data_IF_771320942990
#
_entry.id   IF_771320942990
#
_cell.length_a   1.000
_cell.length_b   1.000
_cell.length_c   1.000
_cell.angle_alpha   90.00
_cell.angle_beta   90.00
_cell.angle_gamma   90.00
#
_symmetry.space_group_name_H-M   'P 1'
#
loop_
_entity.id
_entity.type
_entity.pdbx_description
1 polymer ?
#
# COMPACT_ATOMS: atom_id res chain seq x y z
N UNK A 1 16.89 -8.69 -3.91
CA UNK A 1 15.67 -8.46 -5.06
C UNK A 1 15.15 -7.72 -5.63
N UNK A 2 14.62 -7.48 -6.80
CA UNK A 2 14.12 -6.41 -7.77
C UNK A 2 13.31 -5.37 -7.43
N UNK A 3 13.20 -4.17 -7.54
CA UNK A 3 12.02 -3.73 -7.28
C UNK A 3 10.75 -3.21 -7.77
N UNK A 4 9.57 -3.32 -7.43
CA UNK A 4 8.63 -2.84 -8.34
C UNK A 4 8.49 -1.49 -8.45
N UNK A 5 7.88 -0.92 -9.39
CA UNK A 5 7.51 0.36 -9.47
C UNK A 5 6.05 0.39 -10.24
N UNK A 6 5.50 1.40 -9.67
CA UNK A 6 4.17 2.00 -9.95
C UNK A 6 4.42 3.48 -11.13
N UNK A 7 3.68 3.57 -11.55
CA UNK A 7 3.60 4.81 -12.15
C UNK A 7 1.87 5.20 -12.74
N UNK A 8 1.18 6.43 -12.04
CA UNK A 8 -0.21 6.42 -13.09
C UNK A 8 -0.38 7.92 -13.02
N UNK A 9 -1.30 8.08 -13.47
CA UNK A 9 -1.76 9.64 -13.08
C UNK A 9 -1.81 10.82 -11.97
N UNK A 10 -1.93 9.79 -10.79
CA UNK A 10 -1.99 10.33 -9.50
C UNK A 10 -0.37 10.53 -8.82
N UNK A 11 0.56 9.90 -9.85
CA UNK A 11 2.15 9.90 -9.78
C UNK A 11 2.89 8.86 -9.45
N UNK A 12 3.67 8.37 -8.79
CA UNK A 12 4.98 7.18 -9.00
C UNK A 12 5.58 6.83 -7.52
N UNK A 13 5.95 5.59 -7.37
CA UNK A 13 6.60 4.82 -6.43
C UNK A 13 6.97 3.51 -6.73
N UNK A 14 8.22 3.64 -5.71
CA UNK A 14 8.78 2.09 -5.41
C UNK A 14 8.48 1.57 -4.79
N UNK A 15 8.27 0.10 -4.31
CA UNK A 15 8.21 -0.85 -3.67
C UNK A 15 9.38 -1.63 -3.59
N UNK A 16 10.40 -1.35 -2.45
CA UNK A 16 11.69 -2.78 -2.57
C UNK A 16 11.47 -3.83 -1.35
N UNK A 17 10.85 -4.83 -1.78
CA UNK A 17 10.75 -6.30 -1.00
C UNK A 17 12.31 -5.97 0.10
N UNK A 18 12.17 -6.01 1.43
CA UNK A 18 12.32 -6.61 2.58
C UNK A 18 12.61 -7.62 2.99
N UNK A 19 11.69 -8.41 2.86
CA UNK A 19 11.24 -10.07 3.07
C UNK A 19 11.26 -11.09 2.52
N UNK A 20 11.36 -11.77 2.47
CA UNK A 20 11.62 -13.06 1.77
C UNK A 20 9.76 -13.20 1.25
N UNK A 21 9.68 -14.06 0.15
CA UNK A 21 8.58 -14.37 -0.40
C UNK A 21 7.95 -15.28 0.74
N UNK A 22 6.48 -14.99 1.29
CA UNK A 22 6.24 -16.05 2.59
C UNK A 22 4.73 -15.98 2.25
N UNK A 23 3.70 -16.71 3.09
CA UNK A 23 2.70 -16.81 3.12
C UNK A 23 1.56 -16.14 4.23
N UNK A 24 0.78 -14.82 3.64
CA UNK A 24 0.40 -13.76 3.49
C UNK A 24 -0.06 -13.82 5.45
N UNK A 25 -0.47 -15.47 6.03
CA UNK A 25 -1.18 -15.47 6.84
C UNK A 25 -0.16 -15.89 8.36
N UNK A 26 1.35 -15.11 7.44
CA UNK A 26 3.02 -15.72 8.56
C UNK A 26 3.09 -13.67 8.61
N UNK A 27 2.36 -13.46 8.32
CA UNK A 27 3.18 -11.70 7.98
C UNK A 27 1.61 -11.03 9.50
N UNK A 28 2.56 -10.80 10.45
CA UNK A 28 1.93 -10.23 11.53
C UNK A 28 2.41 -8.67 11.29
N UNK A 29 1.31 -7.50 11.57
CA UNK A 29 1.99 -6.21 11.68
C UNK A 29 3.22 -5.57 12.67
N UNK A 30 3.43 -6.35 13.98
CA UNK A 30 3.97 -6.28 15.85
C UNK A 30 5.12 -6.90 14.72
N UNK A 31 5.36 -7.91 13.92
CA UNK A 31 6.53 -8.21 13.98
C UNK A 31 7.29 -7.25 13.02
N UNK A 32 6.75 -6.33 11.98
CA UNK A 32 6.56 -5.42 10.88
C UNK A 32 8.05 -4.60 11.70
N UNK A 33 8.92 -4.11 11.41
CA UNK A 33 9.87 -2.80 11.47
C UNK A 33 9.21 -1.65 11.76
N UNK A 34 9.05 -0.73 12.57
CA UNK A 34 8.58 0.92 12.30
C UNK A 34 8.99 1.52 11.03
N UNK A 35 10.75 1.28 10.56
CA UNK A 35 11.08 1.90 9.55
C UNK A 35 10.38 1.39 8.15
N UNK A 36 9.96 0.49 8.28
CA UNK A 36 8.57 0.02 7.02
C UNK A 36 7.20 0.42 7.09
N UNK A 37 7.14 1.33 8.22
CA UNK A 37 5.56 1.68 8.40
C UNK A 37 5.56 3.11 8.20
N UNK A 38 4.17 3.82 7.31
CA UNK A 38 3.92 5.02 7.45
C UNK A 38 2.35 5.63 7.52
N UNK A 39 2.35 6.66 7.72
CA UNK A 39 1.58 6.99 7.87
C UNK A 39 0.45 6.82 7.12
N UNK A 40 -1.40 6.95 7.62
CA UNK A 40 -2.61 6.36 6.30
C UNK A 40 -2.68 7.63 5.57
N UNK A 41 -2.23 9.01 5.74
CA UNK A 41 -2.21 9.60 4.50
C UNK A 41 -0.82 9.31 3.41
N UNK A 42 0.03 8.74 4.06
CA UNK A 42 1.03 8.33 2.80
C UNK A 42 0.42 6.91 2.30
N UNK A 43 -0.47 6.33 3.39
CA UNK A 43 -1.14 5.20 2.66
C UNK A 43 -2.55 5.14 1.70
N UNK A 44 -3.03 6.05 1.28
CA UNK A 44 -3.79 6.56 0.74
C UNK A 44 -3.75 7.09 -0.42
N UNK A 45 -2.34 8.20 -0.50
CA UNK A 45 -1.26 8.11 -1.50
C UNK A 45 -1.09 7.05 -2.76
N UNK A 46 -0.16 5.80 -2.09
CA UNK A 46 0.04 4.59 -2.40
C UNK A 46 -1.06 3.90 -3.14
N UNK A 47 -2.14 3.66 -2.27
CA UNK A 47 -3.41 3.35 -2.87
C UNK A 47 -3.61 3.92 -4.09
N UNK A 48 -3.50 4.94 -3.82
CA UNK A 48 -3.89 5.67 -5.41
C UNK A 48 -2.74 5.58 -6.99
N UNK A 49 -1.57 5.20 -6.41
CA UNK A 49 -0.42 5.12 -7.09
C UNK A 49 -0.83 3.68 -7.63
N UNK A 50 -0.91 2.46 -6.54
CA UNK A 50 -0.97 1.36 -7.07
C UNK A 50 -2.27 0.87 -7.72
N UNK A 51 -3.09 1.82 -7.60
CA UNK A 51 -4.67 1.14 -7.45
C UNK A 51 -4.99 -0.10 -6.84
N UNK A 52 -4.25 -0.21 -5.80
CA UNK A 52 -4.14 -1.97 -4.99
C UNK A 52 -4.19 -2.79 -6.03
N UNK A 53 -3.12 -2.88 -7.15
CA UNK A 53 -2.96 -4.19 -7.73
C UNK A 53 -1.91 -4.68 -7.31
N UNK A 54 -2.31 -6.05 -6.76
CA UNK A 54 -1.58 -7.30 -6.39
C UNK A 54 -0.71 -5.98 -4.80
N UNK A 55 -1.12 -5.19 -4.67
CA UNK A 55 -0.68 -4.72 -3.49
C UNK A 55 -1.99 -4.57 -2.21
N UNK A 56 -1.46 -4.84 -1.03
CA UNK A 56 -2.42 -4.60 -0.21
C UNK A 56 -1.79 -3.95 0.91
N UNK A 57 -2.33 -2.62 1.65
CA UNK A 57 -2.11 -1.90 2.53
C UNK A 57 -2.74 -2.58 3.77
N UNK A 58 -1.71 -3.05 4.81
CA UNK A 58 -1.95 -3.55 6.34
C UNK A 58 -2.14 -2.26 7.35
N UNK A 59 -2.78 -2.79 8.38
CA UNK A 59 -2.60 -2.29 9.71
C UNK A 59 -2.32 -2.83 10.79
N UNK A 60 -1.10 -2.77 11.83
CA UNK A 60 -0.88 -4.09 12.74
C UNK A 60 -2.18 -4.09 13.46
N UNK A 61 -2.80 -5.03 14.12
CA UNK A 61 -3.51 -5.00 15.39
C UNK A 61 -2.39 -4.77 16.87
N UNK A 62 -2.86 -4.14 18.00
CA UNK A 62 -4.06 -3.21 17.61
C UNK A 62 -4.01 -2.48 17.10
N UNK A 63 -5.14 -1.55 16.25
CA UNK A 63 -5.28 -0.73 14.95
C UNK A 63 -4.42 0.48 15.78
N UNK A 64 -3.42 0.80 14.83
CA UNK A 64 -2.55 2.01 14.97
C UNK A 64 -2.62 2.75 13.38
N UNK A 65 -1.94 3.94 14.03
CA UNK A 65 -2.19 5.16 12.74
C UNK A 65 -0.90 4.64 11.30
N UNK A 66 -0.27 3.46 11.52
CA UNK A 66 0.62 3.05 10.53
C UNK A 66 0.29 1.84 9.79
N UNK A 67 0.61 1.90 8.74
CA UNK A 67 0.51 0.81 7.58
C UNK A 67 1.91 0.76 7.03
N UNK A 68 1.55 -0.91 6.68
CA UNK A 68 2.68 -1.33 5.65
C UNK A 68 2.20 -2.15 4.59
N UNK A 69 2.97 -2.53 4.06
CA UNK A 69 2.66 -2.72 2.37
C UNK A 69 2.88 -4.22 1.96
N UNK A 70 2.30 -5.05 1.87
CA UNK A 70 2.00 -6.32 1.38
C UNK A 70 2.02 -6.47 -0.39
N UNK A 71 3.66 -6.41 -0.93
CA UNK A 71 3.54 -7.12 -2.40
C UNK A 71 2.95 -8.41 -2.70
N UNK A 72 1.54 -8.89 -3.16
CA UNK A 72 1.74 -10.38 -3.53
C UNK A 72 2.14 -11.16 -4.94
N UNK A 73 2.37 -11.75 -4.39
CA UNK A 73 2.97 -12.86 -5.94
C UNK A 73 1.50 -13.46 -5.91
N UNK A 74 1.46 -14.08 -5.35
CA UNK A 74 -0.16 -14.67 -5.28
C UNK A 74 -1.68 -14.40 -4.13
N UNK A 75 -2.65 -15.04 -4.34
CA UNK A 75 -3.35 -14.85 -3.43
C UNK A 75 -3.34 -15.19 -1.87
N UNK A 76 -2.27 -15.67 -1.94
CA UNK A 76 -1.14 -16.62 -0.48
C UNK A 76 -0.11 -15.95 -0.05
N UNK A 77 0.21 -15.11 -0.89
CA UNK A 77 1.85 -15.18 -0.59
C UNK A 77 2.21 -13.76 -1.18
N UNK A 78 3.18 -13.28 -0.61
CA UNK A 78 3.70 -11.77 -0.61
C UNK A 78 5.15 -11.51 0.29
N UNK A 79 5.14 -10.36 -0.13
CA UNK A 79 6.80 -9.96 0.54
C UNK A 79 6.03 -8.04 1.30
N UNK A 80 6.93 -8.43 2.31
CA UNK A 80 6.97 -6.88 2.90
C UNK A 80 7.71 -6.38 2.03
N UNK A 81 7.33 -4.98 1.69
CA UNK A 81 8.05 -3.96 1.17
C UNK A 81 8.49 -2.50 1.66
N UNK A 82 9.06 -2.02 1.32
CA UNK A 82 9.82 -0.88 1.94
C UNK A 82 9.19 0.47 0.85
N UNK A 83 9.11 1.24 1.18
CA UNK A 83 8.18 2.57 0.51
C UNK A 83 9.49 3.42 0.20
N UNK A 84 9.50 3.08 -1.04
CA UNK A 84 11.18 4.30 -1.63
C UNK A 84 10.17 4.87 -3.15
N UNK A 85 10.73 6.21 -3.03
CA UNK A 85 10.81 7.24 -4.55
C UNK A 85 9.49 7.75 -4.46
N UNK A 86 8.34 7.91 -3.40
CA UNK A 86 7.20 8.43 -4.00
C UNK A 86 7.14 9.49 -4.32
N UNK A 87 6.53 10.26 -5.24
CA UNK A 87 6.50 11.13 -6.03
C UNK A 87 4.58 11.65 -6.01
N UNK A 88 3.67 12.07 -5.53
CA UNK A 88 2.41 12.40 -5.68
C UNK A 88 2.22 13.40 -6.28
N UNK A 89 1.31 13.59 -7.04
CA UNK A 89 0.71 14.97 -7.93
C UNK A 89 0.30 15.93 -6.69
N UNK A 90 0.98 17.14 -6.42
CA UNK A 90 0.30 18.02 -5.49
C UNK A 90 -1.32 18.59 -5.73
N UNK A 91 -1.49 18.99 -7.00
CA UNK A 91 -3.08 18.93 -7.16
C UNK A 91 -3.72 18.20 -7.15
N UNK A 92 -3.51 16.96 -6.54
CA UNK A 92 -4.46 15.61 -6.27
C UNK A 92 -4.77 15.81 -4.62
N UNK A 93 -6.33 15.54 -4.02
CA UNK A 93 -6.14 15.56 -2.38
C UNK A 93 -6.52 13.94 -2.53
N UNK A 94 -5.84 12.97 -1.56
CA UNK A 94 -5.69 11.56 -2.06
C UNK A 94 -6.87 11.43 -1.69
N UNK A 95 -7.33 12.08 -0.45
CA UNK A 95 -8.50 11.46 0.51
C UNK A 95 -9.89 11.30 -0.57
N UNK A 96 -10.02 12.73 -1.09
CA UNK A 96 -11.21 13.31 -1.83
C UNK A 96 -11.39 12.57 -2.87
N UNK A 97 -10.10 12.33 -3.42
CA UNK A 97 -9.80 11.21 -4.69
C UNK A 97 -10.93 9.59 -4.26
N UNK A 98 -10.22 9.40 -3.37
CA UNK A 98 -10.81 7.78 -2.45
C UNK A 98 -12.34 7.72 -2.20
N UNK A 99 -12.64 8.86 -1.65
CA UNK A 99 -13.79 9.26 -0.88
C UNK A 99 -15.16 9.35 -2.28
N UNK A 100 -14.65 9.56 -3.40
CA UNK A 100 -15.15 10.44 -4.72
C UNK A 100 -15.60 8.46 -5.51
N UNK A 101 -14.19 7.78 -5.46
CA UNK A 101 -14.38 6.63 -6.17
C UNK A 101 -15.46 5.77 -5.28
N UNK A 102 -15.06 5.90 -3.94
CA UNK A 102 -16.05 4.88 -3.46
C UNK A 102 -17.61 5.23 -3.20
N UNK A 103 -17.69 6.74 -3.45
CA UNK A 103 -19.11 7.20 -3.59
C UNK A 103 -19.76 6.79 -4.53
N UNK A 104 -19.24 6.77 -5.85
CA UNK A 104 -19.62 5.94 -7.02
C UNK A 104 -19.77 4.35 -7.21
N UNK A 105 -19.17 3.18 -5.97
CA UNK A 105 -19.20 2.48 -5.87
C UNK A 105 -20.46 1.96 -5.70
N UNK A 106 -21.47 2.55 -4.29
CA UNK A 106 -22.66 2.49 -3.92
C UNK A 106 -23.88 2.35 -4.92
N UNK A 107 -23.87 1.98 -5.90
CA UNK A 107 -24.93 2.09 -7.04
C UNK A 107 -24.93 0.81 -7.59
N UNK A 108 -23.82 -0.27 -7.25
CA UNK A 108 -24.31 -1.70 -7.69
C UNK A 108 -24.12 -2.60 -6.29
N UNK A 109 -25.73 -2.67 -5.67
CA UNK A 109 -25.99 -4.11 -5.04
C UNK A 109 -27.04 -4.20 -5.57
#
# INVERSE_FOLDING_TARGET
>A
MKPFEYKNKYGSLKLIPVSDLMKVSNIKGVDIDKKYKFDINTAEKVALITENYDTQMSFGFPITNQAYIIKHESSSTGYICELSDLNFNKEVNATNEILQRNKYSSILI
#
